data_IF_176098882205
#
_entry.id   IF_176098882205
#
_cell.length_a   1.000
_cell.length_b   1.000
_cell.length_c   1.000
_cell.angle_alpha   90.00
_cell.angle_beta   90.00
_cell.angle_gamma   90.00
#
_symmetry.space_group_name_H-M   'P 1'
#
loop_
_entity.id
_entity.type
_entity.pdbx_description
1 polymer ?
#
# COMPACT_ATOMS: atom_id res chain seq x y z
N UNK A 1 -29.20 27.26 25.88
CA UNK A 1 -29.78 25.87 25.40
C UNK A 1 -28.76 24.89 25.03
N UNK A 2 -28.54 24.15 25.99
CA UNK A 2 -27.40 22.90 26.40
C UNK A 2 -27.96 22.01 25.28
N UNK A 3 -26.91 22.00 24.11
CA UNK A 3 -26.94 21.05 23.36
C UNK A 3 -26.91 19.63 23.79
N UNK A 4 -27.86 18.55 22.88
CA UNK A 4 -27.91 17.41 23.82
C UNK A 4 -26.88 16.69 23.64
N UNK A 5 -26.08 16.29 24.12
CA UNK A 5 -24.84 15.43 24.57
C UNK A 5 -25.17 13.86 23.77
N UNK A 6 -24.70 14.74 22.37
CA UNK A 6 -24.75 13.29 21.44
C UNK A 6 -23.86 11.94 21.99
N UNK A 7 -24.27 10.67 22.39
CA UNK A 7 -23.34 10.00 22.87
C UNK A 7 -22.83 9.26 21.32
N UNK A 8 -21.14 9.64 21.92
CA UNK A 8 -20.94 9.03 20.45
C UNK A 8 -20.82 7.77 20.69
N UNK A 9 -21.37 7.35 19.21
CA UNK A 9 -22.11 5.90 19.01
C UNK A 9 -20.27 5.40 18.21
N UNK A 10 -19.71 4.88 18.64
CA UNK A 10 -18.55 4.25 18.00
C UNK A 10 -19.02 3.32 16.70
N UNK A 11 -19.95 2.99 16.68
CA UNK A 11 -20.58 1.73 15.23
C UNK A 11 -21.32 2.72 14.36
N UNK A 12 -21.83 3.70 14.53
CA UNK A 12 -22.56 4.55 13.57
C UNK A 12 -22.86 4.25 11.88
N UNK A 13 -21.74 3.76 11.51
CA UNK A 13 -21.06 4.11 10.05
C UNK A 13 -21.96 2.67 9.83
N UNK A 14 -21.79 1.64 10.81
CA UNK A 14 -21.77 0.44 10.69
C UNK A 14 -23.19 -0.20 11.22
N UNK A 15 -23.86 1.30 11.40
CA UNK A 15 -25.68 0.63 11.36
C UNK A 15 -26.17 0.63 9.66
N UNK A 16 -25.78 1.86 9.02
CA UNK A 16 -25.96 1.33 7.61
C UNK A 16 -25.84 -0.06 6.87
N UNK A 17 -26.56 -0.82 6.57
CA UNK A 17 -26.50 -2.07 6.10
C UNK A 17 -25.72 -2.06 4.53
N UNK A 18 -25.64 -0.96 3.91
CA UNK A 18 -24.62 -1.18 2.47
C UNK A 18 -23.11 -0.76 2.96
N UNK A 19 -23.06 0.02 3.85
CA UNK A 19 -21.47 0.15 4.65
C UNK A 19 -21.26 -0.83 5.42
N UNK A 20 -21.38 -2.05 5.81
CA UNK A 20 -21.40 -2.87 6.66
C UNK A 20 -21.01 -3.60 5.28
N UNK A 21 -21.25 -3.95 4.31
CA UNK A 21 -21.29 -4.86 3.20
C UNK A 21 -20.06 -4.59 2.85
N UNK A 22 -20.02 -3.04 2.29
CA UNK A 22 -18.81 -2.77 1.61
C UNK A 22 -17.53 -2.69 2.80
N UNK A 23 -17.87 -2.14 3.55
CA UNK A 23 -16.46 -2.87 4.49
C UNK A 23 -15.78 -4.46 4.53
N UNK A 24 -16.98 -4.94 4.39
CA UNK A 24 -16.55 -6.76 4.84
C UNK A 24 -16.45 -6.74 3.47
N UNK A 25 -16.53 -6.47 2.71
CA UNK A 25 -15.66 -6.54 0.87
C UNK A 25 -14.73 -6.02 1.05
N UNK A 26 -14.27 -4.72 1.50
CA UNK A 26 -12.99 -4.21 1.66
C UNK A 26 -12.11 -4.99 2.16
N UNK A 27 -12.60 -6.03 3.51
CA UNK A 27 -11.83 -6.65 4.41
C UNK A 27 -11.16 -7.93 4.25
N UNK A 28 -12.21 -8.32 2.82
CA UNK A 28 -11.67 -9.71 2.46
C UNK A 28 -11.17 -9.57 1.22
N UNK A 29 -11.12 -8.37 0.26
CA UNK A 29 -10.28 -8.17 -0.64
C UNK A 29 -9.00 -7.33 -0.36
N UNK A 30 -9.02 -7.18 0.74
CA UNK A 30 -7.56 -6.43 1.11
C UNK A 30 -6.69 -7.90 1.79
N UNK A 31 -7.58 -9.14 2.45
CA UNK A 31 -7.21 -9.90 2.45
C UNK A 31 -6.35 -10.90 1.81
N UNK A 32 -7.43 -11.28 0.46
CA UNK A 32 -6.95 -11.61 -0.84
C UNK A 32 -5.78 -11.21 -1.34
N UNK A 33 -5.59 -10.11 -1.92
CA UNK A 33 -4.77 -9.13 -2.33
C UNK A 33 -3.26 -9.49 -1.46
N UNK A 34 -3.33 -8.98 -0.14
CA UNK A 34 -1.86 -9.25 0.50
C UNK A 34 -1.66 -10.88 0.81
N UNK A 35 -2.73 -11.34 1.05
CA UNK A 35 -1.88 -13.07 0.37
C UNK A 35 -1.34 -13.44 -0.54
N UNK A 36 -1.88 -12.71 -1.61
CA UNK A 36 -1.44 -13.20 -3.07
C UNK A 36 -0.29 -12.61 -3.39
N UNK A 37 -0.18 -11.31 -2.92
CA UNK A 37 1.51 -10.64 -2.70
C UNK A 37 2.52 -11.96 -1.73
N UNK A 38 2.44 -12.79 -0.58
CA UNK A 38 3.29 -13.33 -0.31
C UNK A 38 2.84 -14.82 -1.39
N UNK A 39 2.26 -15.28 -1.55
CA UNK A 39 2.25 -16.47 -2.51
C UNK A 39 2.91 -16.28 -3.43
N UNK A 40 2.84 -15.47 -4.29
CA UNK A 40 3.42 -15.18 -5.59
C UNK A 40 4.94 -14.40 -5.21
N UNK A 41 5.32 -14.06 -4.10
CA UNK A 41 6.82 -13.57 -3.82
C UNK A 41 7.41 -15.04 -3.72
N UNK A 42 7.21 -15.73 -2.78
CA UNK A 42 7.48 -17.20 -2.65
C UNK A 42 7.45 -18.02 -3.53
N UNK A 43 6.59 -18.17 -4.46
CA UNK A 43 6.60 -18.76 -5.62
C UNK A 43 6.97 -18.92 -6.76
N UNK A 44 7.46 -17.48 -7.05
CA UNK A 44 8.40 -17.03 -8.14
C UNK A 44 10.16 -17.14 -7.06
N UNK A 45 10.34 -16.49 -6.32
CA UNK A 45 11.44 -16.92 -5.82
C UNK A 45 11.96 -18.69 -5.47
N UNK A 46 10.88 -19.40 -5.03
CA UNK A 46 10.92 -20.57 -4.90
C UNK A 46 11.13 -21.55 -6.10
N UNK A 47 10.99 -20.77 -7.54
CA UNK A 47 10.86 -21.33 -9.01
C UNK A 47 12.35 -20.83 -9.81
N UNK A 48 12.39 -20.02 -9.49
CA UNK A 48 13.73 -19.27 -9.80
C UNK A 48 14.96 -18.92 -9.49
N UNK A 49 15.25 -18.95 -8.28
CA UNK A 49 16.20 -18.60 -7.41
C UNK A 49 17.06 -17.24 -7.94
N UNK A 50 15.97 -16.39 -8.20
CA UNK A 50 16.85 -14.86 -9.13
C UNK A 50 16.01 -14.37 -8.03
N UNK A 51 16.81 -12.83 -7.59
CA UNK A 51 16.48 -11.71 -7.13
C UNK A 51 16.00 -11.14 -8.07
N UNK A 52 16.26 -10.74 -9.83
CA UNK A 52 15.78 -10.14 -10.80
C UNK A 52 14.31 -10.33 -11.30
N UNK A 53 14.14 -11.75 -10.60
CA UNK A 53 12.47 -12.39 -10.95
C UNK A 53 11.48 -11.79 -9.99
N UNK A 54 11.75 -11.09 -8.77
CA UNK A 54 11.17 -10.95 -7.88
C UNK A 54 10.89 -9.31 -8.52
N UNK A 55 12.00 -8.82 -9.08
CA UNK A 55 11.68 -7.50 -9.36
C UNK A 55 10.88 -7.66 -10.61
N UNK A 56 10.90 -8.01 -11.75
CA UNK A 56 10.01 -8.29 -12.51
C UNK A 56 8.45 -8.77 -12.10
N UNK A 57 8.18 -8.82 -11.06
CA UNK A 57 6.47 -9.07 -10.65
C UNK A 57 6.24 -7.49 -10.22
N UNK A 58 6.96 -6.77 -9.34
CA UNK A 58 6.76 -5.73 -9.13
C UNK A 58 6.78 -4.76 -10.50
N UNK A 59 7.70 -4.49 -11.39
CA UNK A 59 7.82 -4.06 -12.96
C UNK A 59 6.05 -4.51 -13.50
N UNK A 60 5.93 -5.49 -13.49
CA UNK A 60 4.56 -5.84 -14.33
C UNK A 60 3.87 -5.48 -13.56
N UNK A 61 3.61 -5.10 -12.73
CA UNK A 61 2.43 -4.72 -11.47
C UNK A 61 2.15 -2.95 -11.71
N UNK A 62 3.78 -2.86 -11.95
CA UNK A 62 3.64 -1.22 -11.80
C UNK A 62 3.14 -0.57 -13.24
N UNK A 63 3.56 -1.10 -14.46
CA UNK A 63 3.83 -0.67 -15.26
C UNK A 63 2.44 -0.30 -16.39
N UNK A 64 1.29 -1.18 -15.94
CA UNK A 64 -0.63 -1.12 -16.53
C UNK A 64 -1.18 0.25 -15.46
N UNK A 65 -0.38 0.22 -14.02
CA UNK A 65 -0.84 0.55 -12.89
C UNK A 65 -0.46 2.24 -13.35
N UNK A 66 0.51 2.45 -13.51
CA UNK A 66 0.79 3.90 -13.82
C UNK A 66 0.61 4.51 -15.01
N UNK A 67 -0.02 3.65 -15.43
CA UNK A 67 -0.24 4.16 -17.33
C UNK A 67 -1.89 4.14 -16.84
N UNK A 68 -2.67 3.83 -16.15
CA UNK A 68 -3.78 3.98 -15.82
C UNK A 68 -4.75 4.38 -14.72
N UNK A 69 -3.66 4.44 -13.93
CA UNK A 69 -4.67 5.01 -12.63
C UNK A 69 -5.16 6.46 -12.67
N UNK A 70 -4.77 7.65 -13.36
CA UNK A 70 -4.91 8.61 -13.81
C UNK A 70 -6.50 8.29 -14.54
N UNK A 71 -6.35 7.51 -15.36
CA UNK A 71 -7.76 7.32 -16.09
C UNK A 71 -8.98 6.86 -15.10
N UNK A 72 -8.08 5.49 -13.96
CA UNK A 72 -8.82 4.86 -13.24
C UNK A 72 -10.01 5.70 -12.22
N UNK A 73 -9.51 7.27 -11.83
CA UNK A 73 -9.89 8.68 -11.41
C UNK A 73 -11.02 8.96 -12.08
N UNK A 74 -10.45 9.27 -13.44
CA UNK A 74 -11.63 10.09 -14.32
C UNK A 74 -12.90 8.86 -15.14
N UNK A 75 -12.42 7.79 -14.51
CA UNK A 75 -13.73 6.70 -15.02
C UNK A 75 -14.58 6.37 -13.58
N UNK A 76 -14.08 6.10 -12.50
CA UNK A 76 -14.72 6.65 -11.37
C UNK A 76 -15.34 8.05 -10.93
N UNK A 77 -15.36 8.97 -11.69
CA UNK A 77 -16.08 10.20 -11.86
C UNK A 77 -17.18 10.21 -12.81
N UNK A 78 -17.51 9.59 -13.85
CA UNK A 78 -18.14 9.11 -14.72
C UNK A 78 -19.17 8.02 -14.94
N UNK A 79 -18.41 6.88 -14.02
CA UNK A 79 -19.62 5.99 -13.99
C UNK A 79 -19.80 5.45 -12.81
N UNK A 80 -20.61 4.33 -12.46
CA UNK A 80 -21.71 3.96 -11.30
C UNK A 80 -19.95 3.17 -10.85
N UNK A 81 -20.05 4.13 -9.20
CA UNK A 81 -18.73 3.78 -8.90
C UNK A 81 -19.01 2.02 -8.44
N UNK A 82 -20.20 1.36 -7.87
CA UNK A 82 -20.43 0.26 -7.31
C UNK A 82 -19.60 -0.68 -8.48
N UNK A 83 -20.42 -0.21 -9.63
CA UNK A 83 -19.98 -1.04 -10.88
C UNK A 83 -18.64 -1.32 -11.25
N UNK A 84 -17.77 -0.22 -11.29
CA UNK A 84 -16.65 -0.56 -10.86
C UNK A 84 -16.01 -1.41 -9.85
N UNK A 85 -16.37 -1.33 -8.79
CA UNK A 85 -15.86 -1.79 -7.78
C UNK A 85 -15.99 -3.23 -7.65
N UNK A 86 -17.43 -3.74 -8.21
CA UNK A 86 -17.90 -4.81 -8.94
C UNK A 86 -16.68 -5.45 -10.07
N UNK A 87 -16.84 -4.95 -11.14
CA UNK A 87 -16.04 -5.49 -12.13
C UNK A 87 -14.68 -5.74 -11.96
N UNK A 88 -13.84 -4.41 -10.66
CA UNK A 88 -12.82 -4.50 -10.41
C UNK A 88 -12.44 -5.77 -9.46
N UNK A 89 -12.62 -6.00 -8.60
CA UNK A 89 -13.13 -7.01 -7.62
C UNK A 89 -13.49 -8.81 -8.60
N UNK A 90 -14.61 -8.56 -9.43
CA UNK A 90 -13.89 -9.92 -9.99
C UNK A 90 -12.65 -10.06 -10.94
N UNK A 91 -12.46 -8.94 -11.64
CA UNK A 91 -11.24 -8.51 -11.94
C UNK A 91 -10.41 -9.49 -11.51
N UNK A 92 -10.05 -8.97 -10.03
CA UNK A 92 -8.49 -9.85 -9.14
C UNK A 92 -9.18 -11.38 -8.62
N UNK A 93 -10.25 -11.44 -8.69
CA UNK A 93 -11.01 -12.90 -8.10
C UNK A 93 -10.66 -13.76 -9.71
N UNK A 94 -10.48 -13.38 -11.04
CA UNK A 94 -10.31 -14.29 -12.17
C UNK A 94 -8.82 -13.82 -12.64
N UNK A 95 -8.14 -13.25 -11.89
CA UNK A 95 -6.84 -13.13 -12.15
C UNK A 95 -6.16 -14.31 -10.85
N UNK A 96 -6.40 -14.09 -9.63
CA UNK A 96 -6.29 -15.75 -8.89
C UNK A 96 -6.56 -16.47 -9.72
N UNK A 97 -8.02 -16.89 -9.63
CA UNK A 97 -8.35 -18.05 -10.56
C UNK A 97 -7.22 -18.58 -11.69
N UNK A 98 -6.74 -17.41 -12.57
CA UNK A 98 -5.54 -17.90 -13.60
C UNK A 98 -4.56 -18.16 -12.59
N UNK A 99 -4.01 -17.54 -11.80
CA UNK A 99 -2.82 -17.66 -11.06
C UNK A 99 -2.91 -19.52 -10.49
N UNK A 100 -4.42 -19.69 -9.95
CA UNK A 100 -4.39 -20.91 -9.55
C UNK A 100 -4.33 -22.01 -10.73
N UNK A 101 -4.82 -21.91 -11.72
CA UNK A 101 -5.07 -22.61 -13.41
C UNK A 101 -3.57 -22.73 -13.13
N UNK A 102 -2.63 -21.95 -13.49
CA UNK A 102 -1.34 -22.17 -13.76
C UNK A 102 -0.80 -23.19 -12.74
N UNK A 103 -0.72 -22.79 -11.32
CA UNK A 103 -0.32 -23.49 -9.88
C UNK A 103 -0.35 -24.96 -10.16
N UNK A 104 -1.68 -24.81 -10.30
CA UNK A 104 -2.00 -26.32 -10.67
C UNK A 104 -1.69 -27.33 -11.91
N UNK A 105 -1.82 -26.74 -13.03
CA UNK A 105 -1.36 -27.50 -14.35
C UNK A 105 0.12 -27.49 -13.98
N UNK A 106 1.13 -26.78 -13.69
CA UNK A 106 1.93 -26.69 -13.94
C UNK A 106 3.10 -27.43 -12.58
N UNK A 107 2.52 -28.02 -11.49
CA UNK A 107 3.09 -28.47 -10.04
C UNK A 107 4.21 -29.52 -11.10
N UNK A 108 3.98 -30.31 -11.99
CA UNK A 108 4.99 -31.13 -12.66
C UNK A 108 5.44 -30.91 -14.10
N UNK A 109 6.46 -31.57 -14.52
CA UNK A 109 7.68 -31.35 -15.99
C UNK A 109 8.26 -29.79 -16.18
N UNK A 110 8.39 -30.05 -16.96
CA UNK A 110 9.27 -29.06 -17.62
C UNK A 110 9.08 -27.45 -17.76
N UNK A 111 7.72 -27.55 -17.73
CA UNK A 111 6.82 -26.21 -17.17
C UNK A 111 6.77 -25.61 -15.76
N UNK A 112 7.51 -26.45 -15.04
CA UNK A 112 6.93 -26.66 -13.40
C UNK A 112 8.19 -25.12 -13.02
N UNK A 113 9.48 -24.71 -14.01
CA UNK A 113 10.08 -23.19 -13.36
C UNK A 113 9.23 -22.15 -14.37
N UNK A 114 8.65 -22.68 -14.98
CA UNK A 114 7.91 -20.97 -16.32
C UNK A 114 7.02 -20.08 -15.34
N UNK A 115 7.64 -19.21 -14.60
CA UNK A 115 6.89 -18.20 -14.44
C UNK A 115 6.68 -16.66 -14.97
N UNK A 116 6.67 -16.59 -16.25
CA UNK A 116 6.35 -15.42 -17.53
C UNK A 116 4.66 -15.57 -17.44
N UNK A 117 3.99 -16.91 -17.16
CA UNK A 117 2.42 -16.69 -17.05
C UNK A 117 2.29 -15.55 -16.03
N UNK A 118 3.32 -16.11 -15.04
CA UNK A 118 2.85 -15.37 -13.36
C UNK A 118 3.24 -13.57 -13.63
N UNK A 119 3.44 -13.38 -14.73
CA UNK A 119 3.92 -11.91 -14.80
C UNK A 119 2.83 -11.41 -15.59
N UNK A 120 2.51 -12.25 -16.51
CA UNK A 120 1.09 -12.05 -17.51
C UNK A 120 0.03 -11.30 -16.51
N UNK A 121 -0.34 -12.78 -15.51
CA UNK A 121 -1.43 -12.48 -14.84
C UNK A 121 -0.99 -11.18 -13.63
N UNK A 122 -0.38 -10.92 -13.47
CA UNK A 122 0.37 -9.77 -12.33
C UNK A 122 0.13 -8.22 -13.48
N UNK A 123 0.48 -8.77 -14.27
CA UNK A 123 0.03 -7.05 -15.36
C UNK A 123 -1.02 -7.16 -15.79
N UNK A 124 -1.94 -7.99 -15.60
CA UNK A 124 -3.56 -8.14 -15.41
C UNK A 124 -4.08 -7.27 -14.32
N UNK A 125 -3.42 -7.68 -13.02
CA UNK A 125 -3.95 -7.37 -11.52
C UNK A 125 -3.53 -5.89 -11.49
N UNK A 126 -2.20 -5.47 -12.04
CA UNK A 126 -1.78 -3.83 -11.95
C UNK A 126 -3.05 -2.96 -12.91
N UNK A 127 -3.36 -3.57 -13.88
CA UNK A 127 -4.71 -2.67 -14.72
C UNK A 127 -5.59 -2.99 -14.36
N UNK A 128 -6.47 -3.95 -13.73
CA UNK A 128 -7.55 -3.40 -12.51
C UNK A 128 -6.94 -3.24 -11.33
N UNK A 129 -6.08 -3.15 -10.53
CA UNK A 129 -6.14 -2.09 -9.48
C UNK A 129 -5.90 -0.88 -9.54
N UNK A 130 -5.45 -0.26 -11.13
CA UNK A 130 -5.19 0.97 -11.36
C UNK A 130 -7.22 1.88 -11.05
N UNK A 131 -8.40 0.97 -11.76
CA UNK A 131 -9.41 1.72 -10.98
C UNK A 131 -10.17 1.16 -9.52
N UNK A 132 -9.77 0.56 -9.11
CA UNK A 132 -10.11 -0.23 -7.68
C UNK A 132 -10.08 0.94 -6.70
N UNK A 133 -8.72 1.63 -6.56
CA UNK A 133 -8.49 2.14 -5.51
C UNK A 133 -9.21 3.67 -5.38
N UNK A 134 -9.56 4.21 -6.44
CA UNK A 134 -10.34 6.28 -6.62
C UNK A 134 -11.74 5.45 -6.74
N UNK A 135 -12.50 4.29 -7.39
CA UNK A 135 -14.14 3.70 -7.48
C UNK A 135 -14.59 3.27 -5.60
N UNK A 136 -13.37 2.57 -4.88
CA UNK A 136 -13.39 2.41 -3.91
C UNK A 136 -13.42 3.55 -2.74
N UNK A 137 -12.64 4.53 -2.60
CA UNK A 137 -12.73 5.52 -1.62
C UNK A 137 -13.81 6.93 -2.04
N UNK A 138 -14.23 6.72 -3.90
CA UNK A 138 -15.65 7.26 -3.78
C UNK A 138 -16.91 6.79 -3.19
N UNK A 139 -16.61 5.34 -3.64
CA UNK A 139 -17.86 4.45 -2.79
C UNK A 139 -17.95 5.12 -1.51
N UNK A 140 -17.34 4.42 -1.06
CA UNK A 140 -17.27 4.64 0.60
C UNK A 140 -17.75 6.08 1.31
N UNK A 141 -17.68 7.25 0.49
CA UNK A 141 -18.51 8.49 0.83
C UNK A 141 -19.72 8.76 0.48
N UNK A 142 -19.93 7.93 -0.91
CA UNK A 142 -21.26 8.00 -1.16
C UNK A 142 -22.44 6.74 -0.45
N UNK A 143 -22.02 5.93 0.42
CA UNK A 143 -22.43 5.19 1.35
C UNK A 143 -23.11 5.86 2.66
N UNK A 144 -22.29 6.99 3.00
CA UNK A 144 -22.38 6.98 4.57
C UNK A 144 -23.12 8.58 4.46
N UNK A 145 -24.48 9.58 5.21
CA UNK A 145 -24.22 10.66 5.47
C UNK A 145 -22.99 11.73 5.87
N UNK A 146 -22.92 13.09 5.66
CA UNK A 146 -21.69 13.74 5.74
C UNK A 146 -21.41 13.27 7.56
N UNK A 147 -22.36 13.09 8.63
CA UNK A 147 -22.19 13.46 9.71
C UNK A 147 -21.28 11.92 10.54
N UNK A 148 -21.56 10.89 9.45
CA UNK A 148 -20.88 9.54 9.65
C UNK A 148 -19.55 9.24 8.68
N UNK A 149 -19.06 10.41 8.21
CA UNK A 149 -17.71 10.96 7.54
C UNK A 149 -16.24 10.04 8.33
N UNK A 150 -16.30 10.80 9.40
CA UNK A 150 -15.20 10.27 10.64
C UNK A 150 -15.28 9.40 10.72
N UNK A 151 -16.71 8.34 11.20
CA UNK A 151 -16.60 6.90 11.94
C UNK A 151 -16.27 5.76 10.77
N UNK A 152 -16.79 6.25 9.52
CA UNK A 152 -16.52 5.41 8.42
C UNK A 152 -15.24 5.53 8.26
N UNK A 153 -14.42 6.03 7.74
CA UNK A 153 -13.43 6.64 7.80
C UNK A 153 -12.32 5.64 8.41
N UNK A 154 -12.66 5.69 9.80
CA UNK A 154 -12.36 4.71 10.94
C UNK A 154 -12.53 3.74 10.47
N UNK A 155 -13.39 3.06 10.46
CA UNK A 155 -13.54 1.81 10.26
C UNK A 155 -13.18 1.28 8.59
N UNK A 156 -12.92 2.19 7.70
CA UNK A 156 -12.31 1.59 6.64
C UNK A 156 -10.59 1.61 6.51
N UNK A 157 -10.36 2.21 7.47
CA UNK A 157 -8.45 2.22 7.83
C UNK A 157 -8.26 1.26 8.56
N UNK A 158 -9.00 0.82 9.65
CA UNK A 158 -9.09 -0.27 10.77
C UNK A 158 -8.96 -1.88 10.02
N UNK A 159 -10.20 -1.82 9.05
CA UNK A 159 -10.42 -2.76 8.03
C UNK A 159 -9.16 -3.12 7.14
N UNK A 160 -8.75 -1.85 6.72
CA UNK A 160 -7.76 -1.50 5.27
C UNK A 160 -6.44 -2.21 6.19
N UNK A 161 -5.93 -1.89 7.37
CA UNK A 161 -4.49 -1.98 8.16
C UNK A 161 -4.94 -3.72 8.81
N UNK A 162 -5.67 -4.23 9.18
CA UNK A 162 -6.35 -5.35 9.44
C UNK A 162 -6.11 -5.83 8.50
N UNK A 163 -6.42 -6.33 7.47
CA UNK A 163 -6.14 -6.72 5.95
C UNK A 163 -4.67 -7.14 5.85
N UNK A 164 -3.75 -5.43 6.14
CA UNK A 164 -2.44 -5.71 5.79
C UNK A 164 -1.65 -6.78 6.63
N UNK A 165 -2.13 -6.94 7.94
CA UNK A 165 -1.47 -7.95 9.28
C UNK A 165 -1.90 -9.50 8.71
N UNK A 166 -3.28 -9.61 8.69
CA UNK A 166 -3.44 -10.77 8.91
C UNK A 166 -3.22 -11.56 7.47
N UNK A 167 -3.41 -10.32 6.32
CA UNK A 167 -3.47 -11.43 4.51
C UNK A 167 -1.67 -11.62 4.65
N UNK A 168 -0.72 -11.33 5.08
CA UNK A 168 0.53 -11.53 4.35
C UNK A 168 0.67 -12.97 5.45
N UNK A 169 0.19 -12.65 7.00
CA UNK A 169 0.14 -14.55 8.02
C UNK A 169 -0.42 -15.12 7.62
N UNK A 170 -2.03 -15.48 7.29
CA UNK A 170 -2.73 -16.12 6.46
C UNK A 170 -2.13 -16.53 5.37
N UNK A 171 -1.20 -16.17 4.18
CA UNK A 171 -1.09 -16.26 3.29
C UNK A 171 0.15 -17.39 2.99
N UNK A 172 1.50 -16.81 4.06
CA UNK A 172 2.61 -17.66 4.33
C UNK A 172 2.17 -18.76 4.82
N UNK A 173 1.11 -19.07 5.96
CA UNK A 173 0.64 -20.20 6.70
C UNK A 173 0.27 -20.90 6.01
N UNK A 174 -1.03 -20.97 5.28
CA UNK A 174 -1.75 -21.72 4.11
C UNK A 174 -0.77 -22.05 3.02
N UNK A 175 0.16 -21.36 2.90
CA UNK A 175 1.09 -21.60 2.09
C UNK A 175 2.41 -22.78 2.15
N UNK A 176 2.17 -22.49 3.71
CA UNK A 176 3.54 -23.41 4.13
C UNK A 176 2.64 -24.89 4.31
N UNK A 177 1.58 -25.24 5.18
CA UNK A 177 0.59 -26.07 5.66
C UNK A 177 -0.02 -27.19 4.20
N UNK A 178 -0.56 -26.57 3.14
CA UNK A 178 -1.07 -27.06 2.10
C UNK A 178 -0.52 -26.70 0.08
N UNK A 179 0.54 -25.64 0.40
CA UNK A 179 1.35 -26.08 -0.61
C UNK A 179 0.47 -24.62 -1.40
N UNK A 180 1.49 -24.06 -2.50
CA UNK A 180 0.45 -22.90 -3.34
C UNK A 180 -0.92 -22.93 -3.95
N UNK A 181 -1.15 -24.44 -4.33
CA UNK A 181 -2.70 -24.29 -5.05
C UNK A 181 -3.45 -24.20 -4.07
N UNK A 182 -3.76 -24.68 -2.70
CA UNK A 182 -4.55 -24.22 -1.40
C UNK A 182 -4.63 -22.56 -1.32
N UNK A 183 -3.22 -22.00 -1.35
CA UNK A 183 -3.21 -20.59 -0.84
C UNK A 183 -3.91 -19.80 -2.22
N UNK A 184 -3.76 -19.76 -3.20
CA UNK A 184 -4.23 -19.14 -4.57
C UNK A 184 -5.63 -19.41 -4.53
N UNK A 185 -6.12 -20.87 -4.10
CA UNK A 185 -7.33 -21.39 -3.96
C UNK A 185 -8.51 -20.62 -2.74
N UNK A 186 -7.81 -20.14 -1.42
CA UNK A 186 -8.09 -19.41 -0.83
C UNK A 186 -8.35 -17.50 -0.86
N UNK A 187 -7.11 -17.45 -1.44
CA UNK A 187 -7.01 -15.90 -2.14
C UNK A 187 -8.56 -15.79 -3.35
N UNK A 188 -8.50 -16.48 -4.32
CA UNK A 188 -9.61 -16.45 -4.84
C UNK A 188 -11.00 -16.69 -4.31
N UNK A 189 -11.22 -17.43 -3.26
CA UNK A 189 -12.59 -17.48 -2.51
C UNK A 189 -12.86 -15.82 -1.70
N UNK A 190 -11.82 -15.44 -1.35
CA UNK A 190 -12.14 -14.30 -0.42
C UNK A 190 -12.72 -13.06 -1.70
N UNK A 191 -11.77 -13.38 -2.50
CA UNK A 191 -12.12 -12.28 -3.42
C UNK A 191 -13.33 -12.57 -4.25
N UNK A 192 -13.56 -13.72 -4.27
CA UNK A 192 -15.08 -14.21 -5.00
C UNK A 192 -16.23 -13.50 -3.98
N UNK A 193 -15.68 -13.86 -2.23
CA UNK A 193 -16.57 -13.71 -1.55
C UNK A 193 -16.55 -12.11 -1.31
N UNK A 194 -15.85 -11.67 -1.35
CA UNK A 194 -15.82 -9.90 -1.22
C UNK A 194 -16.53 -9.24 -2.68
N UNK A 195 -16.47 -9.91 -3.70
CA UNK A 195 -17.30 -9.62 -5.01
C UNK A 195 -19.09 -9.91 -4.37
N UNK A 196 -19.32 -10.84 -4.13
CA UNK A 196 -20.45 -11.28 -3.61
C UNK A 196 -21.24 -10.39 -2.67
N UNK A 197 -20.41 -9.93 -1.53
CA UNK A 197 -20.89 -8.60 -0.83
C UNK A 197 -21.02 -7.66 -1.50
N UNK A 198 -20.19 -7.18 -2.09
CA UNK A 198 -21.33 -5.97 -3.07
C UNK A 198 -22.62 -5.97 -3.93
N UNK A 199 -23.30 -7.29 -3.74
CA UNK A 199 -24.65 -7.30 -4.29
C UNK A 199 -25.34 -6.72 -3.46
N UNK A 200 -25.29 -6.85 -2.09
CA UNK A 200 -25.63 -6.49 -0.98
C UNK A 200 -26.09 -5.11 -0.67
N UNK A 201 -25.40 -4.46 -1.60
CA UNK A 201 -25.34 -2.86 -1.87
C UNK A 201 -26.45 -2.23 -2.07
N UNK A 202 -27.52 -1.26 -1.29
CA UNK A 202 -28.12 -0.27 -2.53
C UNK A 202 -27.50 0.51 -2.34
N UNK A 203 -27.44 1.10 -3.62
CA UNK A 203 -26.81 2.17 -3.68
C UNK A 203 -27.47 2.70 -5.26
N UNK A 204 -27.70 4.33 -4.62
CA UNK A 204 -28.41 5.16 -5.76
C UNK A 204 -26.97 5.80 -6.19
N UNK A 205 -26.91 6.38 -6.91
CA UNK A 205 -25.81 6.98 -7.85
C UNK A 205 -25.77 8.65 -7.98
N UNK A 206 -25.47 9.40 -6.80
CA UNK A 206 -25.32 10.60 -6.77
C UNK A 206 -24.90 11.31 -7.95
N UNK A 207 -26.25 11.98 -8.56
CA UNK A 207 -25.79 13.38 -10.01
C UNK A 207 -24.47 14.14 -9.36
N UNK A 208 -23.29 13.40 -10.62
CA UNK A 208 -21.80 14.32 -9.80
C UNK A 208 -21.87 15.39 -11.11
N UNK A 209 -21.72 16.10 -11.21
CA UNK A 209 -21.46 17.20 -11.80
C UNK A 209 -20.45 17.51 -12.68
N UNK A 210 -19.84 16.94 -13.93
CA UNK A 210 -18.81 16.69 -15.45
C UNK A 210 -17.92 17.76 -14.49
N UNK A 211 -16.96 17.30 -14.06
CA UNK A 211 -16.05 18.69 -13.85
C UNK A 211 -15.41 18.95 -14.71
N UNK A 212 -15.57 20.03 -15.37
CA UNK A 212 -14.69 20.32 -17.08
C UNK A 212 -13.53 20.70 -16.62
N UNK A 213 -12.65 19.91 -17.39
CA UNK A 213 -11.22 20.13 -17.44
C UNK A 213 -10.75 18.68 -18.16
N UNK A 214 -9.51 18.79 -18.61
CA UNK A 214 -8.01 17.79 -19.07
C UNK A 214 -7.83 17.14 -17.49
N UNK A 215 -7.98 15.59 -17.24
CA UNK A 215 -6.89 15.18 -16.45
C UNK A 215 -5.72 15.63 -16.19
N UNK A 216 -5.20 15.27 -17.11
CA UNK A 216 -3.59 16.26 -17.41
C UNK A 216 -3.40 17.18 -16.83
N UNK A 217 -4.35 18.29 -17.65
CA UNK A 217 -4.27 19.84 -17.17
C UNK A 217 -4.66 20.04 -15.27
N UNK A 218 -5.47 19.14 -14.84
CA UNK A 218 -5.57 19.45 -13.66
C UNK A 218 -4.12 18.92 -13.02
N UNK A 219 -3.61 17.55 -13.29
CA UNK A 219 -2.08 17.42 -12.79
C UNK A 219 -0.90 17.81 -12.71
N UNK A 220 -1.59 18.59 -14.13
CA UNK A 220 -0.34 19.38 -14.48
C UNK A 220 -0.56 20.85 -13.78
N UNK A 221 -1.68 20.98 -13.20
CA UNK A 221 -1.51 22.50 -12.29
C UNK A 221 -1.28 21.15 -10.74
N UNK A 222 -1.93 20.55 -10.21
CA UNK A 222 -1.13 20.03 -9.17
C UNK A 222 0.50 19.72 -9.09
N UNK A 223 0.90 19.28 -10.03
CA UNK A 223 2.61 18.84 -10.07
C UNK A 223 3.21 20.58 -10.27
N UNK A 224 2.71 21.52 -10.77
CA UNK A 224 3.12 22.79 -10.75
C UNK A 224 3.12 23.44 -9.36
N UNK A 225 1.87 23.07 -8.41
CA UNK A 225 1.91 23.97 -7.38
C UNK A 225 2.73 22.96 -6.58
N UNK A 226 2.85 21.79 -6.30
CA UNK A 226 3.85 21.16 -5.58
C UNK A 226 5.59 21.50 -6.16
N UNK A 227 5.43 21.45 -6.85
CA UNK A 227 6.68 22.23 -7.21
C UNK A 227 7.21 23.77 -6.68
N UNK A 228 5.81 24.23 -6.85
CA UNK A 228 6.10 25.73 -6.69
C UNK A 228 6.59 25.97 -5.04
N UNK A 229 6.13 24.98 -3.85
CA UNK A 229 6.15 24.84 -2.97
C UNK A 229 7.14 23.97 -2.17
N UNK A 230 8.23 24.67 -1.82
CA UNK A 230 9.72 24.15 -1.52
C UNK A 230 9.33 22.96 -0.50
N UNK A 231 8.62 23.52 0.20
CA UNK A 231 8.24 22.81 1.76
C UNK A 231 7.68 21.32 1.37
N UNK A 232 6.31 21.62 0.68
CA UNK A 232 5.82 20.62 0.54
C UNK A 232 6.76 19.36 -0.47
N UNK A 233 7.18 19.96 -1.61
CA UNK A 233 8.33 19.19 -2.94
C UNK A 233 9.21 18.78 -2.27
N UNK A 234 9.86 18.97 -1.09
CA UNK A 234 10.98 18.53 0.21
C UNK A 234 10.23 17.51 0.62
N UNK A 235 8.97 17.69 1.12
CA UNK A 235 8.25 16.11 2.10
C UNK A 235 7.89 15.13 1.17
N UNK A 236 7.75 15.26 0.35
CA UNK A 236 6.87 14.61 -0.75
C UNK A 236 8.15 13.68 -1.60
N UNK A 237 9.16 14.99 -1.99
CA UNK A 237 10.69 13.83 -2.80
C UNK A 237 11.26 12.97 -1.38
N UNK A 238 11.27 13.53 0.06
CA UNK A 238 11.69 12.36 1.17
C UNK A 238 11.36 11.34 1.16
N UNK A 239 9.68 11.46 1.13
CA UNK A 239 8.99 10.11 0.53
C UNK A 239 9.57 9.21 -0.71
N UNK A 240 9.14 9.65 -1.46
CA UNK A 240 9.21 9.23 -2.90
C UNK A 240 10.61 8.49 -2.47
N UNK A 241 11.86 8.82 -2.64
CA UNK A 241 13.49 8.14 -2.14
C UNK A 241 13.48 7.98 -1.30
N UNK A 242 12.83 7.22 -0.20
CA UNK A 242 12.94 6.71 0.94
C UNK A 242 12.40 5.39 0.66
N UNK A 243 11.25 5.22 0.13
CA UNK A 243 10.64 4.59 -0.25
C UNK A 243 11.25 3.82 -1.51
N UNK A 244 11.52 4.65 -2.37
CA UNK A 244 12.25 4.01 -3.53
C UNK A 244 13.36 2.81 -3.34
N UNK A 245 14.43 3.64 -2.39
CA UNK A 245 15.59 3.24 -2.18
C UNK A 245 15.67 1.98 -1.20
N UNK A 246 14.32 2.46 0.05
CA UNK A 246 14.50 1.90 1.12
C UNK A 246 13.76 0.73 1.24
N UNK A 247 13.52 0.53 0.27
CA UNK A 247 11.96 -0.81 0.63
C UNK A 247 12.39 -2.30 0.29
N UNK A 248 12.86 -3.08 1.56
CA UNK A 248 12.86 -4.02 1.49
C UNK A 248 11.75 -5.49 1.12
N UNK A 249 10.53 -4.85 0.85
CA UNK A 249 9.39 -5.68 0.90
C UNK A 249 9.77 -6.76 -0.89
N UNK A 250 10.17 -6.10 -1.48
CA UNK A 250 10.57 -7.36 -2.65
C UNK A 250 11.48 -8.74 -2.85
N UNK A 251 12.20 -8.25 -1.63
CA UNK A 251 13.22 -9.27 -1.47
C UNK A 251 13.38 -9.93 -0.34
N UNK A 252 12.23 -9.91 0.76
CA UNK A 252 11.53 -10.67 1.60
C UNK A 252 11.89 -11.86 1.60
N UNK A 253 10.87 -12.65 0.35
CA UNK A 253 11.29 -14.22 0.33
C UNK A 253 12.38 -14.30 0.36
N UNK A 254 13.73 -13.38 -0.23
CA UNK A 254 14.95 -13.96 -0.35
C UNK A 254 15.99 -14.37 1.31
N UNK A 255 15.76 -13.26 1.85
CA UNK A 255 15.96 -13.33 3.62
C UNK A 255 15.41 -13.98 4.16
N UNK A 256 13.95 -13.88 3.89
CA UNK A 256 13.43 -15.48 4.54
C UNK A 256 13.78 -16.68 4.26
N UNK A 257 13.80 -16.95 3.30
CA UNK A 257 15.38 -18.32 2.67
C UNK A 257 16.56 -18.54 2.84
N UNK A 258 17.15 -17.59 2.50
CA UNK A 258 18.22 -17.24 2.51
C UNK A 258 19.31 -16.76 3.61
N UNK A 259 18.77 -16.35 4.57
CA UNK A 259 19.43 -15.58 5.86
C UNK A 259 18.69 -15.67 6.62
N UNK A 260 17.42 -15.78 7.15
CA UNK A 260 16.84 -16.75 8.00
C UNK A 260 16.14 -17.72 8.39
N UNK A 261 16.36 -18.33 7.04
CA UNK A 261 16.04 -20.05 7.43
C UNK A 261 14.66 -20.32 6.96
N UNK A 262 13.91 -19.39 7.33
CA UNK A 262 12.06 -19.44 7.71
C UNK A 262 11.53 -20.05 6.24
N UNK A 263 10.07 -20.35 6.34
CA UNK A 263 9.83 -20.83 5.38
C UNK A 263 8.86 -19.80 5.20
N UNK A 264 7.52 -19.81 4.27
CA UNK A 264 6.37 -19.02 3.20
C UNK A 264 5.65 -18.41 5.21
N UNK A 265 5.53 -18.91 5.82
CA UNK A 265 5.03 -18.73 6.86
C UNK A 265 6.29 -17.73 7.59
N UNK A 266 7.28 -17.52 7.68
CA UNK A 266 8.38 -16.34 7.99
C UNK A 266 8.38 -15.46 7.46
N UNK A 267 8.28 -15.75 5.92
CA UNK A 267 7.81 -14.53 5.00
C UNK A 267 6.50 -14.03 5.55
N UNK A 268 5.46 -15.05 5.57
CA UNK A 268 3.90 -13.95 5.79
C UNK A 268 4.53 -12.98 7.12
N UNK A 269 5.04 -13.42 8.44
CA UNK A 269 5.07 -12.67 9.33
C UNK A 269 5.79 -11.23 9.42
N UNK A 270 7.10 -12.07 8.24
CA UNK A 270 7.99 -10.55 8.00
C UNK A 270 7.28 -9.17 6.67
N UNK A 271 6.13 -9.52 6.18
CA UNK A 271 5.39 -8.56 5.60
C UNK A 271 4.66 -8.53 6.12
N UNK A 272 4.37 -9.03 7.38
CA UNK A 272 2.82 -8.43 8.34
C UNK A 272 3.60 -7.65 9.15
N UNK A 273 4.95 -7.47 9.60
CA UNK A 273 5.63 -7.19 10.96
C UNK A 273 5.55 -5.21 10.77
N UNK A 274 6.09 -4.74 9.36
CA UNK A 274 5.52 -3.33 9.53
C UNK A 274 4.10 -2.46 9.49
N UNK A 275 3.49 -3.67 9.31
CA UNK A 275 1.74 -3.20 9.38
C UNK A 275 1.58 -3.31 10.56
N UNK A 276 2.34 -4.17 11.25
CA UNK A 276 1.91 -4.26 12.81
C UNK A 276 2.67 -2.84 13.54
N UNK A 277 3.62 -2.68 13.36
CA UNK A 277 4.37 -1.65 13.51
C UNK A 277 3.34 -0.25 13.72
N UNK A 278 3.25 -0.08 12.43
CA UNK A 278 1.75 0.82 11.97
C UNK A 278 1.03 1.67 12.78
N UNK A 279 0.11 -0.17 13.15
CA UNK A 279 -0.92 0.21 13.88
C UNK A 279 -0.39 0.56 15.08
N UNK A 280 0.60 -0.46 15.82
CA UNK A 280 0.63 0.32 17.37
C UNK A 280 1.06 1.98 17.49
N UNK A 281 1.72 2.07 16.58
CA UNK A 281 2.45 3.43 16.40
C UNK A 281 0.86 4.51 16.32
N UNK A 282 0.22 4.28 15.22
CA UNK A 282 -1.01 4.99 15.18
C UNK A 282 -2.15 4.76 16.18
N UNK A 283 -1.99 3.61 17.21
CA UNK A 283 -2.38 3.88 18.69
C UNK A 283 -1.97 4.80 19.60
N UNK A 284 -0.77 4.83 19.27
CA UNK A 284 0.03 5.29 20.01
C UNK A 284 0.07 7.10 19.75
N UNK A 285 -0.12 7.42 19.02
CA UNK A 285 -0.07 8.84 18.34
C UNK A 285 -1.42 9.58 18.62
N UNK A 286 -2.38 8.91 18.72
CA UNK A 286 -3.80 9.13 19.00
C UNK A 286 -3.99 9.31 20.35
N UNK A 287 -2.98 9.10 21.34
CA UNK A 287 -2.77 9.11 22.82
C UNK A 287 -2.02 10.20 23.04
N UNK A 288 -1.05 10.52 22.07
CA UNK A 288 0.02 11.42 22.50
C UNK A 288 -0.33 13.05 21.79
N UNK A 289 0.04 13.75 22.25
CA UNK A 289 -0.10 15.46 22.66
C UNK A 289 0.71 16.06 21.18
N UNK A 290 0.03 16.84 20.25
CA UNK A 290 0.37 16.92 19.04
C UNK A 290 1.92 17.35 18.65
N UNK A 291 2.43 16.71 17.83
CA UNK A 291 3.63 16.89 17.34
C UNK A 291 4.63 18.11 17.24
N UNK A 292 5.62 18.59 18.84
CA UNK A 292 6.20 19.89 18.15
C UNK A 292 7.23 18.96 17.65
N UNK A 293 8.05 20.82 16.79
CA UNK A 293 8.85 20.59 15.74
C UNK A 293 8.76 19.01 14.58
N UNK A 294 7.46 19.06 13.79
CA UNK A 294 6.90 18.82 13.31
C UNK A 294 8.31 18.17 12.05
N UNK A 295 8.39 19.25 11.43
CA UNK A 295 9.19 18.92 10.02
C UNK A 295 11.29 18.20 10.91
N UNK A 296 11.67 18.36 12.16
CA UNK A 296 12.78 17.74 12.53
C UNK A 296 12.12 16.57 12.97
N UNK A 297 10.95 15.97 13.53
CA UNK A 297 10.81 14.73 13.75
C UNK A 297 10.44 14.12 12.52
N UNK A 298 9.77 14.76 11.23
CA UNK A 298 10.04 13.97 9.76
C UNK A 298 11.24 13.63 9.39
N UNK A 299 12.50 14.20 9.28
CA UNK A 299 13.58 14.01 9.13
C UNK A 299 13.88 12.49 9.39
N UNK A 300 13.59 12.95 11.30
CA UNK A 300 14.30 11.68 12.51
C UNK A 300 13.28 10.46 11.76
N UNK A 301 12.21 10.42 11.61
CA UNK A 301 11.44 9.02 11.26
C UNK A 301 11.85 8.41 10.21
N UNK A 302 12.53 9.45 9.26
CA UNK A 302 13.17 8.54 7.95
C UNK A 302 14.24 8.37 7.67
N UNK A 303 15.17 9.18 8.47
CA UNK A 303 16.72 8.59 8.85
C UNK A 303 16.65 7.37 9.79
N UNK A 304 15.56 6.93 10.50
CA UNK A 304 15.45 6.00 11.82
C UNK A 304 15.04 5.04 11.05
N UNK A 305 14.03 4.93 10.01
CA UNK A 305 13.70 4.04 8.73
C UNK A 305 15.04 3.89 7.89
N UNK A 306 16.06 4.12 7.29
CA UNK A 306 17.43 4.49 6.74
C UNK A 306 17.61 3.18 7.58
N UNK A 307 17.68 3.29 8.93
CA UNK A 307 18.92 2.92 9.79
C UNK A 307 18.33 1.66 10.04
N UNK A 308 16.79 1.33 10.28
CA UNK A 308 16.21 0.35 10.61
C UNK A 308 16.71 -1.15 9.47
N UNK A 309 16.27 -0.37 8.23
CA UNK A 309 16.16 -1.16 6.87
C UNK A 309 18.26 -1.61 6.93
N UNK A 310 18.91 -0.88 7.29
CA UNK A 310 20.43 -1.38 7.60
C UNK A 310 20.28 -2.52 8.11
N UNK A 311 20.24 -2.28 9.60
CA UNK A 311 20.33 -2.93 10.67
C UNK A 311 19.20 -4.46 10.28
N UNK A 312 18.19 -4.22 9.62
CA UNK A 312 17.37 -5.40 9.30
C UNK A 312 18.25 -6.24 8.34
N UNK A 313 19.37 -5.44 7.45
CA UNK A 313 19.99 -5.94 6.59
C UNK A 313 21.05 -7.27 6.90
N UNK A 314 21.72 -6.35 8.28
CA UNK A 314 22.78 -7.35 9.05
C UNK A 314 21.97 -8.32 9.85
N UNK A 315 21.00 -8.57 10.02
CA UNK A 315 20.22 -9.38 11.15
C UNK A 315 20.05 -10.97 10.43
N UNK A 316 20.55 -11.61 11.45
CA UNK A 316 20.71 -12.94 11.21
C UNK A 316 19.48 -13.58 12.47
N UNK A 317 18.56 -12.93 13.21
CA UNK A 317 17.86 -13.33 14.02
C UNK A 317 16.53 -13.31 12.97
N UNK A 318 15.92 -13.86 13.03
CA UNK A 318 14.25 -14.13 12.48
C UNK A 318 13.21 -13.09 13.50
N UNK A 319 13.53 -12.95 15.21
CA UNK A 319 12.70 -11.72 15.96
C UNK A 319 13.87 -10.53 16.01
N UNK A 320 14.70 -10.40 16.06
CA UNK A 320 15.17 -9.17 15.65
C UNK A 320 14.58 -8.85 14.35
N UNK A 321 14.84 -9.27 13.11
CA UNK A 321 14.24 -9.11 11.62
C UNK A 321 12.89 -8.69 11.79
N UNK A 322 11.89 -9.38 12.95
CA UNK A 322 10.67 -8.49 12.82
C UNK A 322 10.88 -7.63 13.68
N UNK A 323 11.45 -7.59 14.68
CA UNK A 323 11.22 -5.88 15.30
C UNK A 323 11.62 -4.78 14.61
N UNK A 324 12.66 -5.26 14.15
CA UNK A 324 13.31 -4.20 13.12
C UNK A 324 12.32 -3.86 12.21
N UNK A 325 11.79 -4.42 11.42
CA UNK A 325 10.47 -4.02 10.21
C UNK A 325 9.27 -3.76 10.89
N UNK A 326 8.97 -3.82 12.10
CA UNK A 326 7.70 -3.34 12.74
C UNK A 326 8.28 -1.84 13.25
N UNK A 327 9.65 -1.39 14.05
CA UNK A 327 9.84 -0.48 13.90
C UNK A 327 10.12 0.44 12.54
N UNK A 328 10.49 -0.30 11.48
CA UNK A 328 10.44 0.64 10.41
C UNK A 328 9.02 1.24 10.07
N UNK A 329 8.09 0.32 9.85
CA UNK A 329 6.44 0.47 9.99
C UNK A 329 6.30 1.47 10.71
N UNK A 330 6.18 1.80 12.07
CA UNK A 330 5.86 2.41 13.13
C UNK A 330 6.84 3.79 12.81
N UNK A 331 7.84 4.23 12.59
CA UNK A 331 7.90 5.54 12.43
C UNK A 331 7.83 5.81 10.88
N UNK A 332 7.59 5.21 9.64
CA UNK A 332 6.65 5.11 8.82
C UNK A 332 5.68 5.56 8.51
N UNK A 333 4.66 5.38 9.50
CA UNK A 333 3.42 5.72 10.11
C UNK A 333 3.48 7.17 10.83
N UNK A 334 4.53 7.17 11.46
CA UNK A 334 4.55 8.83 11.90
C UNK A 334 4.88 9.62 10.81
N UNK A 335 6.03 9.32 9.92
CA UNK A 335 6.15 10.33 8.70
C UNK A 335 5.10 10.34 7.45
N UNK A 336 3.96 9.19 7.38
CA UNK A 336 2.78 9.59 6.98
C UNK A 336 1.74 10.50 7.27
N UNK A 337 1.36 10.73 8.35
CA UNK A 337 0.65 11.49 9.05
C UNK A 337 1.00 12.61 9.15
N UNK A 338 2.32 13.00 9.56
CA UNK A 338 3.20 14.24 9.20
C UNK A 338 2.97 15.09 8.25
N UNK A 339 3.77 14.22 6.99
CA UNK A 339 3.46 14.49 5.60
C UNK A 339 1.77 14.63 4.65
N UNK A 340 0.38 13.97 5.28
CA UNK A 340 -0.43 14.01 4.98
C UNK A 340 -1.14 15.53 5.79
N UNK A 341 -0.90 15.47 6.56
CA UNK A 341 -1.14 16.82 7.59
C UNK A 341 -0.78 18.11 7.39
N UNK A 342 0.69 18.05 7.09
CA UNK A 342 1.67 19.43 5.99
C UNK A 342 0.86 19.21 4.45
N UNK A 343 0.21 18.21 3.61
CA UNK A 343 -0.38 18.29 2.65
C UNK A 343 -1.28 19.45 2.59
N UNK A 344 -2.61 19.20 3.38
CA UNK A 344 -3.97 19.63 3.98
C UNK A 344 -3.33 21.13 4.34
N UNK A 345 -2.69 21.23 4.93
CA UNK A 345 -2.54 22.83 5.85
C UNK A 345 -1.78 23.94 4.64
N UNK A 346 -0.98 23.26 3.41
CA UNK A 346 -0.23 23.89 2.77
C UNK A 346 -1.00 24.39 1.67
N UNK A 347 -1.94 23.20 1.33
CA UNK A 347 -2.75 23.13 -0.15
C UNK A 347 -3.96 24.05 0.39
N UNK A 348 -4.34 25.16 -0.78
CA UNK A 348 -5.82 25.74 -1.11
C UNK A 348 -6.64 24.70 -0.93
N UNK A 349 -7.90 24.99 -0.29
CA UNK A 349 -9.03 23.97 -0.36
C UNK A 349 -9.36 23.72 -2.22
N UNK A 350 -9.41 24.30 -2.77
CA UNK A 350 -9.48 24.29 -4.30
C UNK A 350 -8.40 23.44 -5.05
N UNK A 351 -7.51 23.11 -4.61
CA UNK A 351 -6.45 22.49 -4.98
C UNK A 351 -6.51 21.33 -4.26
N UNK A 352 -6.40 20.95 -3.22
CA UNK A 352 -6.83 19.90 -2.81
C UNK A 352 -6.72 18.51 -3.01
N UNK A 353 -7.72 18.39 -3.76
CA UNK A 353 -8.02 16.99 -4.86
C UNK A 353 -6.90 16.81 -5.36
N UNK A 354 -6.47 18.15 -6.66
CA UNK A 354 -5.29 17.78 -7.34
C UNK A 354 -4.27 17.55 -6.84
N UNK A 355 -3.81 18.18 -5.74
CA UNK A 355 -2.13 17.67 -5.24
C UNK A 355 -2.28 16.98 -4.32
N UNK A 356 -3.31 15.83 -3.41
CA UNK A 356 -3.53 14.73 -3.54
C UNK A 356 -3.54 13.84 -4.34
N UNK A 357 -4.33 13.70 -5.47
CA UNK A 357 -4.16 12.84 -6.61
C UNK A 357 -2.43 12.77 -7.27
N UNK A 358 -1.50 14.01 -7.30
CA UNK A 358 -0.15 13.96 -7.43
C UNK A 358 0.45 13.18 -6.42
N UNK A 359 0.18 13.51 -5.20
CA UNK A 359 0.56 12.78 -3.78
C UNK A 359 0.43 11.14 -4.25
N UNK A 360 -0.22 10.76 -4.77
CA UNK A 360 -0.94 9.39 -4.68
C UNK A 360 -0.06 8.86 -5.99
N UNK A 361 -0.09 9.53 -7.00
CA UNK A 361 1.13 9.00 -7.94
C UNK A 361 2.10 8.59 -7.65
N UNK A 362 2.79 9.58 -6.82
CA UNK A 362 3.99 9.46 -6.66
C UNK A 362 4.18 8.74 -5.44
N UNK A 363 3.29 7.91 -3.96
CA UNK A 363 3.08 6.98 -3.18
C UNK A 363 3.14 5.71 -4.14
N UNK A 364 2.34 5.57 -5.16
CA UNK A 364 2.04 4.14 -6.09
C UNK A 364 3.35 4.06 -6.60
N UNK A 365 4.30 5.50 -7.77
CA UNK A 365 4.97 4.82 -8.35
C UNK A 365 6.30 4.49 -7.73
N UNK A 366 6.48 5.72 -6.17
CA UNK A 366 7.82 4.19 -5.29
C UNK A 366 7.83 3.10 -5.00
N UNK A 367 6.47 3.05 -4.75
CA UNK A 367 6.49 1.67 -4.98
C UNK A 367 6.75 0.47 -5.37
N UNK A 368 5.89 0.64 -6.38
CA UNK A 368 6.28 -0.42 -7.42
C UNK A 368 7.60 -0.39 -8.23
N UNK A 369 8.07 0.89 -8.42
CA UNK A 369 9.40 0.74 -9.02
C UNK A 369 10.78 0.87 -8.33
N UNK A 370 10.37 1.15 -6.67
CA UNK A 370 11.24 0.42 -5.80
C UNK A 370 11.17 -1.13 -5.81
N UNK A 371 9.95 -1.73 -5.69
CA UNK A 371 9.86 -3.11 -5.79
C UNK A 371 11.25 -3.87 -6.74
N UNK A 372 10.95 -3.10 -8.43
CA UNK A 372 12.18 -3.29 -9.41
C UNK A 372 13.38 -3.17 -9.22
N UNK A 373 13.69 -1.66 -8.60
CA UNK A 373 14.62 -1.78 -8.03
C UNK A 373 15.75 -2.45 -7.08
N UNK A 374 15.10 -2.68 -5.98
CA UNK A 374 15.26 -3.64 -4.98
C UNK A 374 15.58 -5.29 -5.83
N UNK A 375 15.14 -5.47 -6.73
CA UNK A 375 15.26 -6.72 -7.22
C UNK A 375 16.54 -6.80 -8.10
N UNK A 376 17.00 -5.58 -8.72
CA UNK A 376 17.96 -5.03 -9.58
C UNK A 376 18.90 -4.86 -8.93
N UNK A 377 19.20 -4.28 -7.86
CA UNK A 377 20.21 -4.03 -6.91
C UNK A 377 20.66 -5.25 -6.26
N UNK A 378 19.92 -6.48 -5.50
CA UNK A 378 19.84 -7.33 -5.04
C UNK A 378 20.56 -8.47 -5.83
N UNK A 379 20.24 -8.38 -7.46
CA UNK A 379 21.16 -9.23 -8.20
C UNK A 379 22.57 -8.73 -8.86
N UNK A 380 22.25 -7.48 -8.60
CA UNK A 380 23.58 -6.66 -8.96
C UNK A 380 24.76 -6.52 -8.19
N UNK A 381 24.67 -5.91 -6.62
CA UNK A 381 25.24 -6.42 -5.91
C UNK A 381 25.19 -7.18 -4.69
N UNK A 382 24.28 -8.17 -4.86
CA UNK A 382 24.31 -9.26 -3.85
C UNK A 382 22.65 -8.59 -2.50
N UNK A 383 22.40 -9.69 -1.50
CA UNK A 383 21.00 -9.42 -1.14
C UNK A 383 21.39 -8.55 0.09
N UNK A 384 22.47 -8.53 0.70
CA UNK A 384 22.60 -7.85 2.18
C UNK A 384 23.03 -6.23 1.29
N UNK A 385 23.91 -6.52 0.63
CA UNK A 385 24.76 -5.04 0.28
C UNK A 385 23.83 -4.07 -0.57
N UNK A 386 22.37 -4.44 -1.27
CA UNK A 386 21.42 -4.01 -1.80
C UNK A 386 20.67 -2.93 -0.82
N UNK A 387 20.11 -4.21 0.32
CA UNK A 387 19.17 -3.46 1.31
C UNK A 387 20.25 -2.20 2.11
N UNK A 388 21.47 -2.73 2.68
CA UNK A 388 22.36 -1.78 3.03
C UNK A 388 22.73 -0.30 2.55
N UNK A 389 22.50 -0.35 0.63
CA UNK A 389 22.67 0.88 -0.15
C UNK A 389 21.76 1.54 -0.41
N UNK A 390 20.17 0.52 -0.33
CA UNK A 390 18.94 1.61 0.00
C UNK A 390 18.85 2.38 1.01
N UNK A 391 19.16 1.49 2.09
CA UNK A 391 19.46 3.01 3.27
C UNK A 391 19.94 3.22 3.51
N UNK A 392 21.40 3.45 3.43
CA UNK A 392 22.46 4.56 3.14
C UNK A 392 22.27 5.52 2.39
N UNK A 393 21.22 5.32 0.92
CA UNK A 393 20.71 6.59 0.14
C UNK A 393 19.41 6.63 1.03
N UNK A 394 18.88 6.40 1.57
CA UNK A 394 17.30 6.82 2.79
C UNK A 394 18.14 8.07 3.36
N UNK A 395 19.42 7.50 4.03
CA UNK A 395 19.55 8.50 4.89
C UNK A 395 20.44 10.13 4.18
N UNK A 396 21.09 9.57 2.66
CA UNK A 396 21.74 10.77 1.84
C UNK A 396 20.66 11.46 1.11
N UNK A 397 19.51 10.96 0.91
CA UNK A 397 18.15 11.66 0.99
C UNK A 397 17.87 12.46 1.79
N UNK A 398 17.76 12.06 3.13
CA UNK A 398 17.25 13.05 4.56
C UNK A 398 18.41 14.30 4.45
N UNK A 399 20.13 13.63 4.67
CA UNK A 399 20.81 14.95 4.14
C UNK A 399 20.64 15.90 3.04
N UNK A 400 20.03 15.36 2.12
CA UNK A 400 20.63 16.22 1.22
C UNK A 400 19.14 17.42 1.08
N UNK A 401 17.95 16.69 1.90
CA UNK A 401 16.70 17.86 1.59
C UNK A 401 16.55 18.31 3.13
N UNK A 402 17.46 18.12 4.34
CA UNK A 402 17.73 18.65 5.39
C UNK A 402 18.26 19.91 5.27
N UNK A 403 19.38 20.14 4.26
CA UNK A 403 20.60 21.27 3.82
C UNK A 403 19.55 22.05 2.58
N UNK A 404 18.76 21.56 1.49
CA UNK A 404 18.47 21.83 0.65
C UNK A 404 17.02 22.90 0.90
N UNK A 405 16.43 22.64 2.22
CA UNK A 405 14.97 22.54 2.71
C UNK A 405 15.21 23.04 4.01
N UNK A 406 15.39 24.03 4.58
CA UNK A 406 15.53 24.14 5.52
C UNK A 406 14.50 25.08 6.27
N UNK A 407 13.56 25.32 5.87
CA UNK A 407 12.16 25.64 6.39
C UNK A 407 11.72 24.20 6.87
N UNK A 408 11.57 23.23 6.26
CA UNK A 408 11.30 21.53 6.73
C UNK A 408 12.13 21.83 8.31
N UNK A 409 12.73 21.93 8.49
CA UNK A 409 13.89 21.73 9.73
C UNK A 409 13.67 22.67 10.48
N UNK A 410 13.23 24.11 10.19
CA UNK A 410 12.90 25.10 10.99
C UNK A 410 10.80 25.00 11.39
N UNK A 411 10.75 24.16 10.81
CA UNK A 411 8.67 23.93 11.02
C UNK A 411 8.77 23.55 12.09
N UNK A 412 7.74 24.09 13.52
CA UNK A 412 7.76 23.57 15.04
C UNK A 412 6.61 23.26 14.79
N UNK A 413 5.10 24.07 14.30
CA UNK A 413 3.79 23.30 14.90
C UNK A 413 3.40 22.21 13.39
N UNK A 414 2.44 22.00 13.70
CA UNK A 414 1.13 21.38 12.36
C UNK A 414 -0.12 21.45 13.21
N UNK A 415 -0.30 22.99 12.95
CA UNK A 415 -2.01 22.59 13.64
C UNK A 415 -1.82 24.00 14.78
#
# INVERSE_FOLDING_TARGET
MTEPNSSHDPYAALRHSSYRWFVLSLGLATLGMQMQGVVVGWQVYARTGDPLALGLVGLSEALPFLALVLFGGHVADRVNRLRICMATILGLAFCSALLLAFTWRYQAGALARAVWPIYGVIFLTGLVRAFYRPANTALATDLLPKEHYANGSTWRVAVFHGGMVVGPAIGGLVYAWRGPVAAHFLVMLLLSSGFLGLFFIQYAPRAIAPRAGSILASLGEGLRFVASQRLLLGAISLDLFAVLFGGAVAVLPIFAREILHTGPQGLGALRAAPAVGSVLMGFAMAHMPPLRRAGRTLLVCVATFGLTMIAFALSHSFALSLCLLAASGAVDNVSVVLRSTLLQMVTPEQMLGRVSAVNQVFIGSSNEIGAFESGLAARLLGLVPSVVFGGCMTLLVVGITSWRVPELRKMDRIG
#
